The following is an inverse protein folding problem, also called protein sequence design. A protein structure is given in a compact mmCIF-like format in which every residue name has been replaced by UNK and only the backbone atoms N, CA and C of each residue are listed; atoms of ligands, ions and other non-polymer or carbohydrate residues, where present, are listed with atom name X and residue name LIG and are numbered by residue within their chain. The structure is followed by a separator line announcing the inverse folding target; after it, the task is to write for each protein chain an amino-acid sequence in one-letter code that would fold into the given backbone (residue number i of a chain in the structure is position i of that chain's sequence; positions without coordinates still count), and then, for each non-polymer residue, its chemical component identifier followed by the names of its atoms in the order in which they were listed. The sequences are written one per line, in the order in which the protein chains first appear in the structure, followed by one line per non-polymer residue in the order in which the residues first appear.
data_IF_335939295595
#
_entry.id   IF_335939295595
#
_cell.length_a   1.000
_cell.length_b   1.000
_cell.length_c   1.000
_cell.angle_alpha   90.00
_cell.angle_beta   90.00
_cell.angle_gamma   90.00
#
_symmetry.space_group_name_H-M   'P 1'
#
loop_
_entity.id
_entity.type
_entity.pdbx_description
1 polymer ?
#
# COMPACT_ATOMS: atom_id res chain seq x y z
N UNK A 1 -27.58 -2.24 17.10
CA UNK A 1 -26.38 -1.80 16.68
C UNK A 1 -26.48 -1.12 15.67
N UNK A 2 -25.54 -0.39 15.12
CA UNK A 2 -24.89 0.50 14.28
C UNK A 2 -24.90 -0.57 12.67
N UNK A 3 -25.86 -0.30 11.74
CA UNK A 3 -25.61 -1.34 10.72
C UNK A 3 -24.69 -0.65 9.49
N UNK A 4 -25.53 0.94 9.58
CA UNK A 4 -25.24 1.90 8.18
C UNK A 4 -24.63 3.14 8.61
N UNK A 5 -23.84 3.72 7.79
CA UNK A 5 -23.43 4.98 7.92
C UNK A 5 -23.63 5.77 6.59
N UNK A 6 -24.65 6.60 6.19
CA UNK A 6 -24.97 7.35 4.92
C UNK A 6 -24.35 8.24 4.61
N UNK A 7 -23.28 8.61 5.58
CA UNK A 7 -21.98 9.65 5.30
C UNK A 7 -20.82 9.33 5.70
N UNK A 8 -20.09 9.94 6.08
CA UNK A 8 -18.38 9.20 6.47
C UNK A 8 -18.20 9.31 7.40
N UNK A 9 -17.48 7.81 8.15
CA UNK A 9 -17.03 7.62 9.64
C UNK A 9 -15.61 8.14 9.75
N UNK A 10 -15.54 9.10 10.44
CA UNK A 10 -14.69 9.94 10.87
C UNK A 10 -14.24 9.36 12.36
N UNK A 11 -12.98 8.78 12.68
CA UNK A 11 -12.33 8.87 14.18
C UNK A 11 -10.95 9.19 14.15
N UNK A 12 -10.88 10.14 15.33
CA UNK A 12 -9.71 10.92 15.47
C UNK A 12 -9.20 10.70 17.30
N UNK A 13 -7.67 9.92 17.42
CA UNK A 13 -8.00 9.83 19.00
C UNK A 13 -6.42 9.38 18.81
N UNK A 14 -5.85 9.99 19.57
CA UNK A 14 -4.50 10.03 20.28
C UNK A 14 -4.43 8.70 21.27
N UNK A 15 -5.01 8.36 21.99
CA UNK A 15 -5.02 7.45 22.82
C UNK A 15 -6.61 6.14 22.53
N UNK A 16 -7.11 6.45 21.57
CA UNK A 16 -8.04 5.56 21.02
C UNK A 16 -7.20 4.05 20.62
N UNK A 17 -7.22 3.05 21.65
CA UNK A 17 -6.64 1.72 21.42
C UNK A 17 -7.53 0.51 20.67
N UNK A 18 -8.30 0.66 20.82
CA UNK A 18 -9.17 -0.75 20.20
C UNK A 18 -10.67 0.59 19.25
N UNK A 19 -10.99 -0.10 17.86
CA UNK A 19 -11.82 0.24 17.58
C UNK A 19 -12.73 -1.13 16.27
N UNK A 20 -13.80 -1.17 17.45
CA UNK A 20 -14.80 -2.14 17.31
C UNK A 20 -15.87 -2.09 16.25
N UNK A 21 -16.46 -2.40 14.99
CA UNK A 21 -17.44 -2.02 14.34
C UNK A 21 -18.09 -3.58 13.94
N UNK A 22 -18.42 -4.57 15.04
CA UNK A 22 -19.11 -5.72 14.84
C UNK A 22 -20.45 -5.84 14.04
N UNK A 23 -20.93 -4.90 13.68
CA UNK A 23 -22.17 -4.67 13.09
C UNK A 23 -22.05 -4.07 11.73
N UNK A 24 -21.28 -2.95 11.84
CA UNK A 24 -21.27 -1.98 10.71
C UNK A 24 -20.82 -2.81 9.37
N UNK A 25 -21.80 -2.53 8.52
CA UNK A 25 -22.13 -3.21 7.18
C UNK A 25 -21.69 -2.38 5.73
N UNK A 26 -21.80 -1.38 5.94
CA UNK A 26 -21.45 -0.37 5.00
C UNK A 26 -21.56 0.86 5.40
N UNK A 27 -20.42 1.90 4.52
CA UNK A 27 -19.93 2.83 5.10
C UNK A 27 -20.17 4.22 3.37
N UNK A 28 -21.43 5.06 3.36
CA UNK A 28 -21.43 5.67 2.19
C UNK A 28 -20.53 6.35 1.66
N UNK A 29 -19.87 7.12 2.80
CA UNK A 29 -18.90 7.66 2.41
C UNK A 29 -17.13 7.48 2.62
N UNK A 30 -16.35 8.28 3.57
CA UNK A 30 -15.40 7.81 3.91
C UNK A 30 -15.14 7.19 5.07
N UNK A 31 -14.11 6.39 5.08
CA UNK A 31 -13.82 5.75 6.59
C UNK A 31 -12.79 6.32 6.82
N UNK A 32 -12.68 7.07 7.43
CA UNK A 32 -11.33 7.86 8.27
C UNK A 32 -10.88 7.25 9.56
N UNK A 33 -9.68 6.29 10.23
CA UNK A 33 -9.63 6.54 11.07
C UNK A 33 -7.63 6.70 11.41
N UNK A 34 -7.68 7.49 12.56
CA UNK A 34 -6.40 8.18 12.64
C UNK A 34 -6.19 7.93 14.57
N UNK A 35 -4.97 7.20 15.07
CA UNK A 35 -4.77 6.75 16.30
C UNK A 35 -3.28 6.87 16.58
N UNK A 36 -2.59 6.79 17.84
CA UNK A 36 -1.01 7.07 17.83
C UNK A 36 -1.23 5.77 18.74
N UNK A 37 -2.13 5.20 19.26
CA UNK A 37 -2.33 3.96 20.16
C UNK A 37 -3.09 2.66 19.72
N UNK A 38 -3.55 3.31 19.07
CA UNK A 38 -4.45 2.00 17.76
C UNK A 38 -3.32 0.48 17.83
N UNK A 39 -4.44 -0.69 19.13
CA UNK A 39 -3.67 -1.75 18.98
C UNK A 39 -4.37 -2.51 17.97
N UNK A 40 -5.96 -2.41 17.81
CA UNK A 40 -6.35 -3.54 16.93
C UNK A 40 -7.67 -2.55 16.40
N UNK A 41 -7.97 -3.17 15.12
CA UNK A 41 -9.49 -2.51 14.18
C UNK A 41 -10.01 -3.87 13.90
N UNK A 42 -11.70 -4.13 14.29
CA UNK A 42 -11.97 -4.74 13.85
C UNK A 42 -13.73 -4.29 12.61
N UNK A 43 -13.95 -4.90 11.85
CA UNK A 43 -15.22 -4.60 11.26
C UNK A 43 -15.76 -6.23 10.32
N UNK A 44 -16.24 -6.62 11.61
CA UNK A 44 -16.54 -8.06 10.89
C UNK A 44 -17.54 -8.03 10.09
N UNK A 45 -18.53 -7.29 9.68
CA UNK A 45 -19.67 -7.00 8.87
C UNK A 45 -19.29 -6.16 7.68
N UNK A 46 -18.44 -5.46 7.75
CA UNK A 46 -18.12 -4.16 6.96
C UNK A 46 -17.59 -4.96 5.12
N UNK A 47 -18.84 -4.50 4.55
CA UNK A 47 -18.92 -4.84 3.23
C UNK A 47 -18.26 -4.25 2.11
N UNK A 48 -18.78 -2.83 2.50
CA UNK A 48 -18.36 -1.86 1.47
C UNK A 48 -17.85 -0.40 2.01
N UNK A 49 -17.44 0.15 1.81
CA UNK A 49 -16.80 1.79 1.84
C UNK A 49 -17.35 2.51 0.59
N UNK A 50 -17.86 3.30 0.07
CA UNK A 50 -17.79 4.23 -0.98
C UNK A 50 -16.99 4.86 -1.30
N UNK A 51 -16.84 5.94 0.11
CA UNK A 51 -15.54 6.20 -0.37
C UNK A 51 -13.93 6.03 -0.16
N UNK A 52 -13.37 6.79 -0.02
CA UNK A 52 -11.89 6.28 0.76
C UNK A 52 -11.72 5.58 1.55
N UNK A 53 -10.75 4.57 2.16
CA UNK A 53 -10.68 3.97 3.59
C UNK A 53 -9.61 4.47 3.46
N UNK A 54 -9.32 5.33 4.89
CA UNK A 54 -8.00 6.01 5.28
C UNK A 54 -7.56 5.37 6.85
N UNK A 55 -6.34 4.38 6.81
CA UNK A 55 -6.27 4.46 8.34
C UNK A 55 -5.15 4.22 8.50
N UNK A 56 -4.58 5.47 9.36
CA UNK A 56 -3.39 5.95 9.92
C UNK A 56 -3.04 5.76 11.24
N UNK A 57 -1.65 5.17 11.51
CA UNK A 57 -1.27 4.80 12.88
C UNK A 57 -0.85 6.17 13.58
N UNK A 58 -1.63 6.87 13.30
CA UNK A 58 -0.55 8.43 14.04
C UNK A 58 -1.20 9.64 13.87
N UNK A 59 -1.58 10.64 14.57
CA UNK A 59 -2.11 12.28 14.42
C UNK A 59 -1.00 13.52 13.91
N UNK A 60 0.06 12.89 14.58
CA UNK A 60 1.41 13.15 14.87
C UNK A 60 2.65 12.53 13.03
N UNK A 61 3.35 13.75 13.08
CA UNK A 61 4.53 13.35 12.06
C UNK A 61 5.21 12.02 12.55
N UNK A 62 5.39 11.77 13.97
CA UNK A 62 6.55 10.75 14.14
C UNK A 62 5.85 9.39 14.71
N UNK A 63 4.73 9.86 15.18
CA UNK A 63 4.55 8.95 16.17
C UNK A 63 3.95 7.67 15.13
N UNK A 64 3.82 6.14 15.40
CA UNK A 64 3.34 4.89 14.82
C UNK A 64 2.85 4.23 15.82
N UNK A 65 1.34 3.95 15.56
CA UNK A 65 0.43 3.22 16.28
C UNK A 65 1.24 1.65 16.83
N UNK A 66 1.07 0.91 17.60
CA UNK A 66 1.67 -0.23 17.60
C UNK A 66 0.28 -1.34 17.54
N UNK A 67 -0.34 -1.33 16.43
CA UNK A 67 -1.34 -1.59 16.02
C UNK A 67 -0.55 -3.28 15.01
N UNK A 68 -1.02 -4.34 15.79
CA UNK A 68 -0.61 -5.41 15.45
C UNK A 68 -1.63 -6.22 14.59
N UNK A 69 -2.83 -6.01 14.37
CA UNK A 69 -3.88 -6.77 13.57
C UNK A 69 -5.05 -5.69 13.54
N UNK A 70 -5.49 -6.00 11.68
CA UNK A 70 -6.74 -5.55 11.46
C UNK A 70 -7.59 -6.69 11.05
N UNK A 71 -8.97 -6.25 10.82
CA UNK A 71 -9.71 -7.67 10.36
C UNK A 71 -10.86 -7.08 9.93
N UNK A 72 -10.79 -7.33 8.59
CA UNK A 72 -12.15 -7.02 7.69
C UNK A 72 -12.52 -8.18 6.67
N UNK A 73 -13.07 -9.16 7.36
CA UNK A 73 -13.27 -10.76 6.62
C UNK A 73 -14.70 -10.42 5.36
N UNK A 74 -15.00 -9.34 5.59
CA UNK A 74 -15.95 -9.52 4.27
C UNK A 74 -15.97 -8.50 3.35
N UNK A 75 -14.98 -7.70 3.87
CA UNK A 75 -14.58 -6.06 2.83
C UNK A 75 -14.58 -6.52 1.28
N UNK A 76 -15.37 -6.41 0.67
CA UNK A 76 -15.29 -6.83 -0.65
C UNK A 76 -15.25 -5.44 -1.73
N UNK A 77 -15.10 -4.32 -1.17
CA UNK A 77 -15.21 -3.62 -1.93
C UNK A 77 -14.87 -1.96 -1.59
N UNK A 78 -14.02 -1.26 -1.95
CA UNK A 78 -13.26 0.12 -1.34
C UNK A 78 -13.49 1.05 -3.12
N UNK A 79 -14.62 1.87 -3.23
CA UNK A 79 -14.93 2.90 -4.38
C UNK A 79 -13.83 3.63 -4.58
N UNK A 80 -13.15 4.38 -3.15
CA UNK A 80 -12.15 5.34 -3.29
C UNK A 80 -10.53 4.53 -3.05
N UNK A 81 -9.99 5.20 -2.91
CA UNK A 81 -8.46 4.54 -2.22
C UNK A 81 -8.77 3.85 -0.62
N UNK A 82 -7.97 2.61 -0.76
CA UNK A 82 -7.48 2.11 0.42
C UNK A 82 -5.99 2.65 0.68
N UNK A 83 -5.61 3.62 2.26
CA UNK A 83 -4.42 3.79 2.39
C UNK A 83 -4.65 3.77 3.59
N UNK A 84 -3.25 2.55 4.06
CA UNK A 84 -2.72 2.47 5.59
C UNK A 84 -1.52 2.69 4.99
N UNK A 85 -1.07 3.72 6.45
CA UNK A 85 -0.33 4.77 6.81
C UNK A 85 0.44 4.37 8.33
N UNK A 86 1.48 4.09 8.42
CA UNK A 86 2.22 4.60 9.82
C UNK A 86 2.17 3.58 11.11
N UNK A 87 1.98 2.54 10.55
CA UNK A 87 1.94 1.43 11.49
C UNK A 87 2.89 0.78 12.00
N UNK A 88 3.43 0.61 13.24
CA UNK A 88 5.20 0.49 13.56
C UNK A 88 4.75 -1.52 13.58
N UNK A 89 3.30 -2.09 14.16
CA UNK A 89 3.38 -3.53 14.46
C UNK A 89 3.01 -4.11 13.34
N UNK A 90 2.09 -3.45 12.11
CA UNK A 90 1.15 -4.38 11.37
C UNK A 90 2.22 -5.21 10.53
N UNK A 91 2.21 -6.10 10.76
CA UNK A 91 2.79 -7.01 9.59
C UNK A 91 1.67 -8.40 8.65
N UNK A 92 0.51 -8.68 9.16
CA UNK A 92 -0.51 -9.51 8.34
C UNK A 92 -1.35 -9.26 7.64
N UNK A 93 -0.66 -8.31 6.69
CA UNK A 93 -1.82 -7.63 5.79
C UNK A 93 -2.42 -8.35 4.87
N UNK A 94 -2.16 -9.68 4.23
CA UNK A 94 -2.09 -10.20 3.12
C UNK A 94 -3.16 -11.20 3.55
N UNK A 95 -3.80 -11.65 4.51
CA UNK A 95 -4.92 -11.88 5.20
C UNK A 95 -5.73 -10.94 5.63
N UNK A 96 -5.89 -9.70 5.93
CA UNK A 96 -6.75 -8.39 6.51
C UNK A 96 -7.67 -7.93 5.51
N UNK A 97 -7.55 -8.11 3.85
CA UNK A 97 -8.37 -7.37 2.56
C UNK A 97 -8.08 -8.97 1.91
N UNK A 98 -8.23 -10.36 1.95
CA UNK A 98 -7.87 -11.27 1.32
C UNK A 98 -9.24 -11.59 0.66
N UNK A 99 -10.28 -10.93 0.54
CA UNK A 99 -11.71 -10.77 0.00
C UNK A 99 -11.94 -9.40 -0.78
N UNK A 100 -11.22 -8.47 -0.69
CA UNK A 100 -10.65 -7.40 -1.80
C UNK A 100 -11.38 -7.68 -3.13
N UNK A 101 -12.47 -7.64 -3.66
CA UNK A 101 -12.37 -7.57 -5.07
C UNK A 101 -11.97 -6.20 -5.54
N UNK A 102 -12.56 -5.14 -5.01
CA UNK A 102 -12.21 -3.55 -6.32
C UNK A 102 -12.00 -2.63 -5.33
N UNK A 103 -10.98 -2.13 -5.36
CA UNK A 103 -10.23 -0.60 -4.91
C UNK A 103 -9.88 0.18 -5.77
N UNK A 104 -10.45 1.42 -5.73
CA UNK A 104 -9.96 2.57 -6.79
C UNK A 104 -8.93 3.16 -6.90
N UNK A 105 -8.12 2.71 -5.25
CA UNK A 105 -6.22 2.80 -5.74
C UNK A 105 -5.81 2.06 -4.42
N UNK A 106 -4.95 1.77 -4.11
CA UNK A 106 -3.82 1.04 -3.27
C UNK A 106 -2.58 1.85 -2.59
N UNK A 107 -2.94 1.78 -1.48
CA UNK A 107 -1.30 3.06 -0.84
C UNK A 107 -1.04 2.51 -0.10
N UNK A 108 0.07 1.80 0.27
CA UNK A 108 0.26 1.07 1.79
C UNK A 108 1.82 2.60 2.08
N UNK A 109 2.54 3.17 3.04
CA UNK A 109 2.89 4.52 3.33
C UNK A 109 3.85 4.16 4.88
N UNK A 110 5.12 3.94 4.84
CA UNK A 110 5.47 3.85 6.16
C UNK A 110 5.17 2.49 7.55
N UNK A 111 4.72 1.24 6.81
CA UNK A 111 4.28 0.68 7.27
C UNK A 111 5.88 -0.40 7.55
N UNK A 112 6.23 -0.60 9.05
CA UNK A 112 7.87 -0.92 9.68
C UNK A 112 7.73 -2.34 9.32
N UNK A 113 7.11 -2.51 9.81
CA UNK A 113 6.62 -4.83 9.62
C UNK A 113 5.86 -5.85 8.38
N UNK A 114 5.31 -4.60 7.34
CA UNK A 114 4.63 -5.24 7.25
C UNK A 114 5.99 -5.89 5.84
N UNK A 115 5.13 -7.41 5.66
CA UNK A 115 6.26 -8.12 4.97
C UNK A 115 5.60 -8.57 3.51
N UNK A 116 4.53 -8.29 3.25
CA UNK A 116 3.44 -8.19 1.72
C UNK A 116 2.87 -7.46 1.95
N UNK A 117 2.41 -7.18 0.38
CA UNK A 117 1.35 -6.50 0.22
C UNK A 117 0.79 -6.88 -1.07
N UNK A 118 -0.47 -7.78 -0.38
CA UNK A 118 -1.63 -9.04 -1.26
C UNK A 118 -2.60 -8.05 -1.71
N UNK A 119 -3.09 -8.77 -2.73
CA UNK A 119 -4.69 -8.56 -2.59
C UNK A 119 -4.94 -9.59 -3.90
N UNK A 120 -5.59 -10.90 -3.66
CA UNK A 120 -5.82 -11.94 -4.40
C UNK A 120 -6.77 -12.05 -5.30
N UNK A 121 -7.82 -10.96 -5.15
CA UNK A 121 -9.12 -11.01 -5.67
C UNK A 121 -9.05 -9.60 -6.75
N UNK A 122 -8.42 -8.54 -6.76
CA UNK A 122 -8.83 -7.40 -7.19
C UNK A 122 -7.77 -7.88 -9.21
N UNK A 123 -8.78 -7.72 -9.56
CA UNK A 123 -8.70 -7.46 -11.24
C UNK A 123 -8.23 -6.20 -11.89
N UNK A 124 -8.96 -5.19 -11.01
CA UNK A 124 -8.96 -3.91 -11.58
C UNK A 124 -8.37 -2.90 -10.22
N UNK A 125 -7.55 -1.75 -11.10
CA UNK A 125 -7.33 -0.58 -9.87
C UNK A 125 -6.73 0.33 -10.18
N UNK A 126 -7.13 1.57 -9.45
CA UNK A 126 -6.37 2.60 -10.35
C UNK A 126 -4.86 2.62 -9.63
N UNK A 127 -4.72 4.08 -8.93
CA UNK A 127 -2.53 4.16 -8.50
C UNK A 127 -2.61 2.84 -7.65
N UNK A 128 -1.11 2.30 -7.66
CA UNK A 128 -0.72 1.42 -6.51
C UNK A 128 0.46 1.88 -6.17
N UNK A 129 0.59 2.44 -4.84
CA UNK A 129 1.36 3.26 -4.14
C UNK A 129 2.34 2.08 -3.01
N UNK A 130 3.53 2.53 -3.06
CA UNK A 130 4.29 1.59 -2.14
C UNK A 130 5.21 2.20 -1.36
N UNK A 131 5.42 2.64 -0.20
CA UNK A 131 6.47 4.10 -0.24
C UNK A 131 6.46 3.31 1.77
N UNK A 132 8.38 3.45 1.78
CA UNK A 132 8.73 3.16 2.94
C UNK A 132 8.49 2.19 4.11
N UNK A 133 8.44 0.98 3.16
CA UNK A 133 7.80 -0.06 3.62
C UNK A 133 9.50 -1.22 3.98
N UNK A 134 10.40 -1.28 4.75
CA UNK A 134 11.37 -1.52 4.77
C UNK A 134 11.95 -2.99 5.03
N UNK A 135 10.64 -3.85 5.06
CA UNK A 135 11.05 -5.10 5.35
C UNK A 135 10.34 -5.81 4.19
N UNK A 136 9.66 -5.13 3.42
CA UNK A 136 8.24 -5.43 2.50
C UNK A 136 8.75 -6.63 1.41
N UNK A 137 8.52 -7.42 1.49
CA UNK A 137 9.33 -8.58 0.65
C UNK A 137 8.89 -9.49 -0.75
N UNK A 138 7.72 -8.79 -0.71
CA UNK A 138 6.61 -9.32 -1.84
C UNK A 138 5.53 -8.43 -2.19
N UNK A 139 5.12 -8.17 -3.61
CA UNK A 139 4.21 -7.17 -3.91
C UNK A 139 3.44 -8.48 -5.37
N UNK A 140 1.64 -9.04 -4.68
CA UNK A 140 1.57 -9.92 -5.36
C UNK A 140 -0.02 -9.49 -5.55
N UNK A 141 -0.17 -9.35 -6.88
CA UNK A 141 -1.64 -9.34 -7.17
C UNK A 141 -1.89 -10.37 -8.52
N UNK A 142 -2.01 -11.58 -8.25
CA UNK A 142 -2.55 -12.50 -9.24
C UNK A 142 -3.26 -12.25 -9.91
N UNK A 143 -4.10 -11.57 -9.57
CA UNK A 143 -5.77 -11.23 -10.16
C UNK A 143 -5.48 -9.88 -11.68
N UNK A 144 -4.56 -9.31 -11.05
CA UNK A 144 -4.57 -7.73 -11.53
C UNK A 144 -4.26 -8.15 -13.45
N UNK A 145 -4.99 -7.62 -14.17
CA UNK A 145 -5.41 -7.41 -15.33
C UNK A 145 -4.70 -6.10 -15.73
N UNK A 146 -5.43 -5.02 -15.03
CA UNK A 146 -5.71 -3.80 -15.64
C UNK A 146 -5.15 -2.73 -14.04
N UNK A 147 -4.36 -1.82 -14.32
CA UNK A 147 -4.06 -0.59 -13.19
C UNK A 147 -3.71 0.66 -13.53
N UNK A 148 -3.94 2.11 -12.86
CA UNK A 148 -3.09 3.23 -13.33
C UNK A 148 -1.94 3.27 -13.37
N UNK A 149 -1.01 3.54 -12.54
CA UNK A 149 0.00 3.62 -12.20
C UNK A 149 0.49 2.49 -11.29
N UNK A 150 1.97 2.02 -11.20
CA UNK A 150 2.44 1.69 -10.13
C UNK A 150 3.97 2.67 -9.78
N UNK A 151 3.70 2.86 -8.32
CA UNK A 151 4.98 3.36 -7.75
C UNK A 151 5.49 2.40 -6.37
N UNK A 152 6.70 2.22 -6.32
CA UNK A 152 7.29 1.23 -5.25
C UNK A 152 8.51 2.06 -4.63
N UNK A 153 8.50 2.88 -3.77
CA UNK A 153 9.89 3.12 -3.41
C UNK A 153 10.20 3.34 -2.36
N UNK A 154 11.68 3.09 -1.50
CA UNK A 154 12.08 2.92 -0.23
C UNK A 154 11.45 1.51 0.19
N UNK A 155 11.52 0.66 -0.50
CA UNK A 155 11.22 -0.76 0.05
C UNK A 155 12.40 -1.61 -0.37
N UNK A 156 13.33 -1.52 0.07
CA UNK A 156 14.87 -2.03 0.11
C UNK A 156 14.62 -4.07 -0.36
N UNK A 157 14.00 -4.24 1.15
CA UNK A 157 14.02 -5.82 0.96
C UNK A 157 12.82 -6.37 -0.14
N UNK A 158 12.29 -5.76 -1.02
CA UNK A 158 11.85 -6.50 -1.92
C UNK A 158 12.62 -7.07 -2.91
N UNK A 159 11.99 -8.57 -2.60
CA UNK A 159 12.43 -9.95 -3.19
C UNK A 159 11.65 -10.37 -4.55
N UNK A 160 10.19 -10.06 -4.89
CA UNK A 160 9.04 -10.40 -5.23
C UNK A 160 8.00 -9.51 -5.89
N UNK A 161 7.82 -9.40 -7.33
CA UNK A 161 6.72 -8.58 -7.36
C UNK A 161 5.87 -9.80 -8.31
N UNK A 162 5.08 -9.85 -8.62
CA UNK A 162 4.47 -10.64 -8.97
C UNK A 162 2.58 -10.64 -9.25
N UNK A 163 2.85 -10.01 -10.68
CA UNK A 163 1.41 -9.53 -11.62
C UNK A 163 0.94 -10.29 -13.22
N UNK A 164 0.86 -12.07 -13.08
CA UNK A 164 0.80 -12.80 -13.75
C UNK A 164 -0.22 -12.74 -14.55
N UNK A 165 -1.21 -11.67 -14.76
CA UNK A 165 -2.62 -11.56 -15.25
C UNK A 165 -2.40 -10.41 -15.51
N UNK A 166 -1.61 -9.49 -15.34
CA UNK A 166 -1.38 -7.74 -15.98
C UNK A 166 -1.33 -7.25 -17.14
N UNK A 167 -1.81 -6.87 -18.21
CA UNK A 167 -2.12 -7.11 -19.23
C UNK A 167 -1.58 -4.98 -19.85
N UNK A 168 -1.81 -4.60 -18.40
CA UNK A 168 -1.90 -2.96 -19.13
C UNK A 168 -1.23 -2.24 -17.47
N UNK A 169 -0.37 -1.18 -17.56
CA UNK A 169 -0.64 0.32 -16.83
C UNK A 169 -0.96 1.68 -17.73
N UNK A 170 -2.01 1.66 -16.89
CA UNK A 170 -2.64 3.18 -18.03
C UNK A 170 -1.60 4.53 -17.84
N UNK A 171 -0.69 4.85 -16.98
CA UNK A 171 0.42 5.73 -16.32
C UNK A 171 1.22 5.28 -15.70
N UNK A 172 2.56 5.93 -15.58
CA UNK A 172 4.20 5.09 -14.98
C UNK A 172 4.31 3.95 -13.92
N UNK A 173 5.19 3.20 -14.56
CA UNK A 173 5.69 2.18 -13.66
C UNK A 173 6.80 2.50 -12.83
N UNK A 174 6.93 3.10 -11.87
CA UNK A 174 8.23 3.22 -11.21
C UNK A 174 8.57 2.34 -10.06
N UNK A 175 9.65 1.89 -10.24
CA UNK A 175 10.23 0.89 -9.34
C UNK A 175 12.24 1.89 -8.61
N UNK A 176 11.86 2.32 -7.60
CA UNK A 176 12.91 2.83 -7.16
C UNK A 176 13.14 2.06 -5.72
N UNK A 177 15.35 1.43 -5.66
CA UNK A 177 15.23 1.44 -4.62
C UNK A 177 15.02 -0.05 -4.22
N UNK A 178 15.47 -0.85 -5.16
CA UNK A 178 14.69 -2.52 -5.33
C UNK A 178 16.19 -3.35 -5.48
N UNK A 179 16.88 -3.36 -4.75
CA UNK A 179 18.94 -4.52 -4.78
C UNK A 179 18.26 -5.62 -4.93
N UNK A 180 17.59 -6.25 -4.38
CA UNK A 180 17.44 -7.88 -4.39
C UNK A 180 16.82 -8.40 -6.18
N UNK A 181 16.12 -7.17 -6.62
CA UNK A 181 15.87 -7.77 -7.58
C UNK A 181 16.47 -7.50 -9.29
N UNK A 182 17.03 -8.26 -9.72
CA UNK A 182 17.84 -8.85 -11.17
C UNK A 182 17.58 -8.69 -12.27
N UNK A 183 15.46 -9.49 -12.38
CA UNK A 183 15.47 -9.21 -13.63
C UNK A 183 14.24 -9.06 -13.38
N UNK A 184 13.92 -7.71 -14.29
CA UNK A 184 12.35 -7.01 -14.27
C UNK A 184 11.92 -8.09 -15.60
N UNK A 185 12.08 -8.73 -16.21
CA UNK A 185 11.19 -9.89 -17.19
C UNK A 185 10.41 -10.76 -16.65
N UNK A 186 10.76 -11.29 -15.28
CA UNK A 186 9.87 -11.89 -14.22
C UNK A 186 8.31 -11.59 -14.02
N UNK A 187 8.53 -10.01 -13.78
CA UNK A 187 7.26 -10.27 -12.86
C UNK A 187 6.34 -9.55 -13.92
N UNK A 188 6.50 -9.18 -15.02
CA UNK A 188 5.34 -8.90 -16.21
C UNK A 188 5.37 -9.88 -17.30
N UNK A 189 3.89 -10.15 -17.77
CA UNK A 189 4.00 -11.37 -19.17
C UNK A 189 4.38 -10.59 -20.35
N UNK A 190 5.35 -11.08 -21.04
CA UNK A 190 5.91 -10.81 -21.75
C UNK A 190 4.95 -10.17 -23.07
N UNK A 191 3.64 -9.64 -22.76
CA UNK A 191 2.94 -9.15 -23.83
C UNK A 191 2.58 -7.78 -23.38
N UNK A 192 3.21 -6.70 -22.13
CA UNK A 192 3.14 -5.38 -22.05
C UNK A 192 3.63 -4.58 -23.08
N UNK A 193 3.26 -3.59 -23.78
CA UNK A 193 3.85 -2.81 -24.58
C UNK A 193 4.55 -1.66 -23.56
N UNK A 194 5.69 -2.33 -23.71
CA UNK A 194 6.99 -1.38 -22.64
C UNK A 194 6.86 0.37 -23.53
N UNK A 195 5.77 0.72 -22.58
CA UNK A 195 5.54 2.88 -22.85
C UNK A 195 6.77 3.31 -21.91
N UNK A 196 7.78 3.95 -22.08
CA UNK A 196 8.90 4.83 -21.43
C UNK A 196 9.18 4.33 -19.67
N UNK A 197 9.77 3.20 -19.88
CA UNK A 197 10.40 3.04 -18.27
C UNK A 197 11.28 3.76 -18.02
N UNK A 198 11.52 4.76 -17.21
CA UNK A 198 12.41 5.60 -16.57
C UNK A 198 12.91 5.12 -15.69
N UNK A 199 14.12 4.22 -15.44
CA UNK A 199 14.74 3.50 -14.74
C UNK A 199 15.62 4.51 -14.27
N UNK A 200 15.95 5.56 -13.51
CA UNK A 200 17.06 6.20 -13.15
C UNK A 200 18.25 5.72 -12.59
N UNK A 201 19.27 5.80 -12.77
CA UNK A 201 20.10 5.10 -12.54
C UNK A 201 20.57 5.92 -10.65
N UNK A 202 20.51 4.96 -9.56
CA UNK A 202 20.73 5.24 -8.53
C UNK A 202 22.86 4.90 -8.45
N UNK A 203 23.39 5.73 -9.03
CA UNK A 203 24.76 6.29 -8.80
C UNK A 203 25.68 7.48 -8.82
N UNK A 204 25.06 8.33 -7.24
CA UNK A 204 25.78 9.88 -7.36
C UNK A 204 27.72 9.03 -7.45
N UNK A 205 28.10 8.88 -8.60
CA UNK A 205 29.54 8.90 -8.26
C UNK A 205 30.32 10.00 -8.09
N UNK A 206 30.81 9.78 -7.14
CA UNK A 206 31.97 11.29 -6.78
C UNK A 206 32.69 11.15 -7.37
N UNK A 207 32.95 11.91 -8.15
CA UNK A 207 34.34 12.37 -9.47
C UNK A 207 34.83 13.02 -8.49
N UNK A 208 36.17 12.34 -7.97
CA UNK A 208 37.26 13.28 -7.39
C UNK A 208 37.50 14.77 -8.17
N UNK A 209 37.91 15.71 -7.66
CA UNK A 209 38.61 16.81 -8.25
C UNK A 209 39.63 16.89 -8.43
N UNK A 210 40.23 16.52 -9.42
CA UNK A 210 42.00 17.54 -10.34
C UNK A 210 42.15 18.46 -10.76
N UNK A 211 42.61 19.72 -9.58
CA UNK A 211 43.03 20.81 -10.21
C UNK A 211 44.06 20.43 -10.60
N UNK A 212 44.27 21.10 -12.12
CA UNK A 212 45.03 21.45 -13.37
C UNK A 212 45.88 22.42 -12.52
N UNK A 213 47.54 21.93 -12.44
CA UNK A 213 48.08 22.77 -13.18
C UNK A 213 48.94 23.67 -11.98
N UNK A 214 49.78 23.99 -11.77
CA UNK A 214 50.72 25.25 -11.19
C UNK A 214 52.25 24.24 -11.42
N UNK A 215 53.00 24.97 -12.40
CA UNK A 215 54.55 24.55 -11.90
C UNK A 215 55.54 25.27 -13.49
N UNK A 216 56.23 25.68 -13.71
CA UNK A 216 56.91 26.11 -12.15
C UNK A 216 56.89 27.89 -12.05
#
# INVERSE_FOLDING_TARGET
ALKEIKGDLCVYGTALQTADFKSLQSVAGHFVLQSDALLQLTADELTTVAGNMTLIGTTADEAKAPCEQMYFPKLQRIDGTLTLSRFDRLSGLGTTFGVLTQAGALRYEHLALANTFEFPLIETTGNITVTDCPILRSVLLPALTDAGSLEITGCPAIETLSFPKAERFDGDVSLATLPAIKDFGEFLPMALPLGELSAQPTERACKPFIPKGQSP
#
